data_IF_765754011809
#
_entry.id   IF_765754011809
#
_cell.length_a   1.000
_cell.length_b   1.000
_cell.length_c   1.000
_cell.angle_alpha   90.00
_cell.angle_beta   90.00
_cell.angle_gamma   90.00
#
_symmetry.space_group_name_H-M   'P 1'
#
loop_
_entity.id
_entity.type
_entity.pdbx_description
1 polymer ?
#
# COMPACT_ATOMS: atom_id res chain seq x y z
N UNK A 1 8.49 -21.96 -7.90
CA UNK A 1 8.72 -22.56 -9.09
C UNK A 1 7.74 -22.96 -9.89
N UNK A 2 8.04 -22.51 -11.52
CA UNK A 2 6.87 -22.44 -12.30
C UNK A 2 5.58 -23.95 -12.37
N UNK A 3 4.85 -23.83 -13.40
CA UNK A 3 3.96 -24.89 -13.70
C UNK A 3 5.36 -25.76 -15.11
N UNK A 4 4.79 -27.27 -14.57
CA UNK A 4 6.05 -28.13 -15.06
C UNK A 4 7.59 -28.01 -15.35
N UNK A 5 7.58 -27.14 -13.80
CA UNK A 5 9.14 -27.43 -13.32
C UNK A 5 9.09 -27.97 -12.65
N UNK A 6 10.66 -28.95 -12.82
CA UNK A 6 11.39 -29.87 -12.40
C UNK A 6 13.01 -29.41 -12.62
N UNK A 7 13.99 -30.46 -11.47
CA UNK A 7 15.13 -30.79 -11.88
C UNK A 7 15.93 -31.72 -12.57
N UNK A 8 16.17 -31.86 -13.69
CA UNK A 8 16.48 -33.29 -14.17
C UNK A 8 17.94 -33.89 -13.60
N UNK A 9 18.43 -33.37 -13.09
CA UNK A 9 19.75 -33.32 -12.15
C UNK A 9 20.24 -33.98 -11.03
N UNK A 10 19.01 -34.26 -10.08
CA UNK A 10 19.01 -33.90 -9.03
C UNK A 10 19.97 -33.03 -8.28
N UNK A 11 19.68 -32.76 -6.73
CA UNK A 11 20.06 -31.33 -5.87
C UNK A 11 20.50 -32.49 -4.56
N UNK A 12 21.95 -32.10 -3.81
CA UNK A 12 22.36 -32.51 -3.15
C UNK A 12 23.49 -33.52 -3.60
N UNK A 13 23.32 -34.65 -2.97
CA UNK A 13 24.49 -36.24 -3.59
C UNK A 13 25.69 -35.75 -3.01
N UNK A 14 27.00 -36.71 -3.44
CA UNK A 14 28.17 -36.66 -3.11
C UNK A 14 28.67 -35.78 -2.15
N UNK A 15 28.53 -36.01 -0.80
CA UNK A 15 28.46 -35.60 0.49
C UNK A 15 28.04 -33.65 0.63
N UNK A 16 26.94 -33.66 0.35
CA UNK A 16 26.13 -32.68 0.20
C UNK A 16 24.47 -33.10 0.64
N UNK A 17 24.57 -32.79 1.72
CA UNK A 17 23.11 -32.96 2.93
C UNK A 17 21.89 -31.75 1.92
N UNK A 18 20.97 -31.83 1.93
CA UNK A 18 19.82 -30.97 1.59
C UNK A 18 18.53 -30.80 2.01
N UNK A 19 17.71 -30.00 2.33
CA UNK A 19 16.47 -29.34 2.69
C UNK A 19 16.06 -28.73 2.10
N UNK A 20 14.83 -28.75 2.09
CA UNK A 20 13.49 -28.20 1.30
C UNK A 20 12.17 -28.19 2.35
N UNK A 21 11.61 -26.77 1.81
CA UNK A 21 10.12 -26.36 2.77
C UNK A 21 9.82 -25.73 2.02
N UNK A 22 7.96 -26.01 1.76
CA UNK A 22 7.20 -25.36 0.78
C UNK A 22 6.74 -24.21 1.68
N UNK A 23 6.96 -22.86 1.25
CA UNK A 23 6.81 -21.68 1.31
C UNK A 23 5.04 -21.44 1.17
N UNK A 24 5.22 -22.24 -0.13
CA UNK A 24 3.26 -22.05 -0.75
C UNK A 24 3.08 -22.75 -1.72
N UNK A 25 2.01 -23.44 -1.73
CA UNK A 25 1.72 -24.36 -3.01
C UNK A 25 1.97 -25.70 -3.09
N UNK A 26 2.29 -26.58 -3.76
CA UNK A 26 2.33 -28.10 -3.81
C UNK A 26 3.31 -28.70 -4.57
N UNK A 27 4.72 -29.56 -3.88
CA UNK A 27 5.77 -29.69 -4.42
C UNK A 27 6.17 -31.14 -4.35
N UNK A 28 6.09 -32.01 -5.26
CA UNK A 28 6.64 -33.14 -5.58
C UNK A 28 8.33 -33.71 -5.36
N UNK A 29 8.79 -34.00 -4.16
CA UNK A 29 9.69 -34.44 -3.88
C UNK A 29 10.34 -36.09 -4.13
N UNK A 30 11.51 -36.32 -4.85
CA UNK A 30 11.03 -38.22 -5.03
C UNK A 30 13.01 -38.12 -5.09
N UNK A 31 13.53 -39.06 -3.88
CA UNK A 31 14.37 -39.31 -3.22
C UNK A 31 15.40 -40.40 -3.93
N UNK A 32 15.38 -40.73 -5.19
CA UNK A 32 15.67 -41.80 -6.20
C UNK A 32 14.77 -43.39 -5.64
N UNK A 33 13.54 -43.32 -4.30
CA UNK A 33 13.11 -44.51 -3.99
C UNK A 33 11.30 -44.36 -4.20
N UNK A 34 11.10 -43.39 -3.67
CA UNK A 34 9.62 -42.97 -3.46
C UNK A 34 9.80 -41.04 -3.66
N UNK A 35 8.49 -41.03 -3.79
CA UNK A 35 8.21 -39.73 -4.34
C UNK A 35 7.40 -39.38 -2.95
N UNK A 36 7.20 -38.32 -1.87
CA UNK A 36 6.87 -36.95 -1.12
C UNK A 36 5.92 -35.89 -1.60
N UNK A 37 4.87 -36.04 -1.56
CA UNK A 37 3.99 -34.87 -2.48
C UNK A 37 3.84 -33.71 -1.01
N UNK A 38 4.52 -32.83 -0.99
CA UNK A 38 4.93 -31.70 0.32
C UNK A 38 3.73 -30.64 -0.32
N UNK A 39 2.46 -30.69 0.81
CA UNK A 39 2.18 -29.03 0.46
C UNK A 39 2.43 -28.13 1.51
N UNK A 40 2.31 -26.78 1.55
CA UNK A 40 2.80 -25.65 2.63
C UNK A 40 3.01 -26.02 4.32
N UNK A 41 4.22 -25.84 4.43
CA UNK A 41 4.52 -26.46 5.04
C UNK A 41 5.13 -27.68 5.85
N UNK A 42 5.17 -27.34 4.66
CA UNK A 42 5.61 -29.88 4.27
C UNK A 42 7.45 -29.39 4.08
N UNK A 43 8.05 -29.98 4.45
CA UNK A 43 9.30 -30.15 4.57
C UNK A 43 10.16 -31.89 4.29
N UNK A 44 11.15 -31.68 3.62
CA UNK A 44 11.77 -32.68 3.70
C UNK A 44 13.44 -32.51 3.67
N UNK A 45 14.05 -33.42 4.78
CA UNK A 45 15.76 -33.23 4.76
C UNK A 45 15.92 -34.29 4.31
N UNK A 46 17.04 -34.82 3.05
CA UNK A 46 18.14 -35.69 2.57
C UNK A 46 18.95 -35.86 2.74
N UNK A 47 19.90 -36.81 3.76
CA UNK A 47 21.15 -36.95 3.81
C UNK A 47 21.82 -36.96 2.34
N UNK A 48 23.46 -36.55 3.03
CA UNK A 48 24.39 -36.43 1.77
C UNK A 48 24.90 -37.57 0.92
N UNK A 49 24.29 -38.69 0.82
CA UNK A 49 24.55 -39.46 -0.03
C UNK A 49 23.17 -39.87 -1.39
N UNK A 50 22.25 -38.83 -0.84
CA UNK A 50 21.01 -39.00 -1.29
C UNK A 50 20.73 -37.82 -2.34
N UNK A 51 19.96 -38.25 -3.76
CA UNK A 51 19.82 -36.48 -4.50
C UNK A 51 18.33 -36.44 -4.59
N UNK A 52 17.98 -34.81 -4.45
CA UNK A 52 16.43 -34.01 -4.41
C UNK A 52 16.23 -34.47 -5.29
N UNK A 53 15.24 -34.77 -6.34
CA UNK A 53 14.29 -34.65 -7.38
C UNK A 53 13.07 -33.37 -6.91
N UNK A 54 12.95 -32.36 -7.65
CA UNK A 54 11.86 -31.87 -7.31
C UNK A 54 10.83 -31.59 -8.43
N UNK A 55 9.60 -31.33 -8.44
CA UNK A 55 8.83 -31.42 -9.43
C UNK A 55 7.72 -30.63 -9.33
N UNK A 56 7.01 -29.55 -9.75
CA UNK A 56 6.18 -28.64 -9.41
C UNK A 56 4.60 -29.82 -9.00
N UNK A 57 3.89 -29.76 -8.23
CA UNK A 57 2.78 -30.72 -8.24
C UNK A 57 1.26 -30.24 -8.44
N UNK A 58 1.64 -28.87 -8.43
CA UNK A 58 0.46 -28.32 -9.11
C UNK A 58 0.47 -27.16 -10.16
N UNK A 59 -0.72 -26.68 -11.09
CA UNK A 59 -0.83 -26.18 -12.66
C UNK A 59 0.14 -24.09 -11.83
N UNK A 60 -0.52 -23.69 -10.78
CA UNK A 60 0.50 -22.77 -10.26
C UNK A 60 1.59 -22.34 -10.01
N UNK A 61 2.16 -21.27 -9.63
CA UNK A 61 4.00 -21.37 -9.16
C UNK A 61 3.68 -22.09 -7.68
N UNK A 62 4.86 -22.70 -7.20
CA UNK A 62 4.71 -23.01 -5.66
C UNK A 62 6.45 -22.57 -5.38
N UNK A 63 6.25 -21.86 -4.42
CA UNK A 63 6.98 -21.21 -3.82
C UNK A 63 7.86 -21.87 -2.77
N UNK A 64 9.12 -22.03 -2.86
CA UNK A 64 10.32 -22.99 -1.96
C UNK A 64 11.40 -22.20 -1.08
N UNK A 65 11.48 -22.59 -0.38
CA UNK A 65 12.76 -22.70 0.77
C UNK A 65 13.61 -23.91 0.21
N UNK A 66 14.94 -23.76 -0.31
CA UNK A 66 15.86 -24.71 -0.95
C UNK A 66 17.15 -24.63 -0.20
N UNK A 67 17.83 -25.71 0.40
CA UNK A 67 19.02 -25.58 1.13
C UNK A 67 19.98 -26.52 1.03
N UNK A 68 21.17 -26.47 1.12
CA UNK A 68 22.35 -27.47 1.28
C UNK A 68 23.44 -27.02 1.56
N UNK A 69 24.34 -28.04 2.01
CA UNK A 69 25.51 -27.82 3.12
C UNK A 69 26.25 -28.93 2.69
N UNK A 70 27.88 -29.16 2.93
CA UNK A 70 28.64 -30.28 2.61
C UNK A 70 28.51 -30.46 3.96
N UNK A 71 28.13 -32.14 4.50
CA UNK A 71 28.31 -32.57 5.29
C UNK A 71 29.48 -33.32 5.91
N UNK A 72 29.27 -32.83 7.48
CA UNK A 72 30.68 -33.08 8.28
C UNK A 72 30.38 -34.19 8.83
N UNK A 73 30.78 -35.62 8.53
CA UNK A 73 30.60 -36.81 9.01
C UNK A 73 31.24 -36.66 10.39
N UNK A 74 30.46 -37.06 11.31
CA UNK A 74 31.28 -37.45 13.24
C UNK A 74 31.10 -38.84 12.92
N UNK A 75 32.26 -39.45 13.39
CA UNK A 75 32.59 -40.85 13.56
C UNK A 75 31.20 -41.66 14.40
N UNK A 76 30.81 -42.85 13.56
CA UNK A 76 29.63 -43.54 14.18
C UNK A 76 28.49 -42.91 14.05
N UNK A 77 28.14 -41.79 13.67
CA UNK A 77 26.84 -41.42 13.20
C UNK A 77 26.42 -41.35 12.17
N UNK A 78 25.43 -41.36 11.29
CA UNK A 78 24.92 -40.70 10.21
C UNK A 78 23.51 -40.02 10.61
N UNK A 79 23.36 -38.87 9.28
CA UNK A 79 22.00 -38.44 9.26
C UNK A 79 21.24 -39.22 8.41
N UNK A 80 19.65 -39.23 9.06
CA UNK A 80 18.65 -40.05 8.02
C UNK A 80 18.17 -38.83 7.46
N UNK A 81 16.52 -39.52 6.65
CA UNK A 81 15.91 -38.71 5.58
C UNK A 81 14.63 -38.40 6.97
N UNK A 82 14.45 -36.99 6.71
CA UNK A 82 13.44 -36.84 7.45
C UNK A 82 12.10 -35.93 6.97
N UNK A 83 10.62 -36.35 6.85
CA UNK A 83 9.99 -35.62 6.60
C UNK A 83 8.54 -35.40 7.55
N UNK A 84 8.33 -33.97 7.32
CA UNK A 84 7.34 -33.78 8.08
C UNK A 84 6.54 -32.33 7.12
N UNK A 85 5.69 -31.76 8.39
CA UNK A 85 5.17 -30.56 8.06
C UNK A 85 4.94 -29.77 9.18
N UNK A 86 5.12 -28.48 9.32
CA UNK A 86 5.06 -27.81 10.34
C UNK A 86 3.81 -27.32 11.02
N UNK A 87 2.86 -27.33 10.09
CA UNK A 87 1.25 -27.68 10.71
C UNK A 87 1.05 -28.63 11.71
N UNK A 88 1.87 -30.18 11.24
CA UNK A 88 1.31 -31.39 12.06
C UNK A 88 1.90 -31.12 13.02
N UNK A 89 2.85 -30.17 13.88
CA UNK A 89 3.87 -29.92 14.75
C UNK A 89 3.52 -29.13 15.76
N UNK A 90 3.70 -29.61 17.31
CA UNK A 90 3.04 -28.80 18.49
C UNK A 90 4.39 -27.99 18.52
N UNK A 91 4.25 -26.35 18.32
CA UNK A 91 5.41 -25.43 19.22
C UNK A 91 5.53 -25.48 20.65
N UNK A 92 7.24 -25.30 20.50
CA UNK A 92 8.07 -25.24 22.15
C UNK A 92 7.93 -23.73 22.38
N UNK A 93 7.71 -23.20 23.59
CA UNK A 93 7.91 -22.01 24.43
C UNK A 93 10.04 -21.69 24.28
N UNK A 94 9.97 -21.15 23.03
CA UNK A 94 11.57 -20.68 22.93
C UNK A 94 12.67 -20.14 24.45
N UNK A 95 12.71 -21.14 24.84
CA UNK A 95 13.63 -20.95 25.96
C UNK A 95 12.46 -20.83 27.32
N UNK A 96 11.02 -20.74 27.40
CA UNK A 96 10.28 -20.20 27.73
C UNK A 96 9.69 -19.12 27.66
N UNK A 97 9.79 -18.61 26.48
CA UNK A 97 9.32 -17.22 26.39
C UNK A 97 7.88 -17.51 25.45
N UNK A 98 7.06 -17.24 26.27
CA UNK A 98 5.69 -17.53 25.76
C UNK A 98 4.87 -16.68 24.57
N UNK A 99 5.88 -15.63 24.29
CA UNK A 99 5.40 -15.18 23.02
C UNK A 99 6.32 -15.60 22.25
N UNK A 100 7.59 -16.40 22.23
CA UNK A 100 8.29 -16.78 21.22
C UNK A 100 8.15 -18.27 20.89
N UNK A 101 7.73 -18.69 19.92
CA UNK A 101 7.38 -20.34 19.81
C UNK A 101 8.07 -20.91 18.60
N UNK A 102 9.01 -21.94 18.40
CA UNK A 102 9.87 -22.91 18.24
C UNK A 102 9.22 -24.49 17.32
N UNK A 103 9.39 -24.05 16.25
CA UNK A 103 9.12 -25.74 15.86
C UNK A 103 10.40 -26.07 15.11
N UNK A 104 10.62 -27.01 15.82
CA UNK A 104 12.11 -27.81 15.66
C UNK A 104 12.12 -29.29 14.34
N UNK A 105 12.34 -28.86 13.29
CA UNK A 105 12.39 -29.37 11.86
C UNK A 105 13.00 -30.85 11.98
N UNK A 106 14.43 -30.97 12.41
CA UNK A 106 15.35 -31.86 12.72
C UNK A 106 15.88 -32.50 13.84
N UNK A 107 15.70 -33.64 14.27
CA UNK A 107 16.52 -34.62 15.25
C UNK A 107 17.63 -34.02 15.78
N UNK A 108 17.68 -33.68 17.47
CA UNK A 108 18.92 -33.77 17.88
C UNK A 108 19.73 -34.67 18.23
N UNK A 109 19.90 -35.59 17.04
CA UNK A 109 21.04 -36.70 17.23
C UNK A 109 22.10 -36.31 16.53
N UNK A 110 23.11 -37.19 17.01
CA UNK A 110 24.92 -36.55 17.06
C UNK A 110 25.19 -36.79 15.32
N UNK A 111 23.92 -37.14 14.61
CA UNK A 111 23.95 -37.60 13.15
C UNK A 111 24.12 -36.29 12.42
N UNK A 112 23.08 -35.12 12.74
CA UNK A 112 22.71 -34.40 12.32
C UNK A 112 24.01 -32.75 11.67
N UNK A 113 24.94 -32.49 11.30
CA UNK A 113 25.37 -31.54 11.60
C UNK A 113 24.99 -29.77 11.04
N UNK A 114 23.57 -29.94 10.78
CA UNK A 114 22.55 -29.04 10.78
C UNK A 114 21.25 -28.81 11.33
N UNK A 115 20.79 -27.75 11.62
CA UNK A 115 19.21 -27.70 12.31
C UNK A 115 18.50 -26.48 10.93
N UNK A 116 17.08 -27.03 11.32
CA UNK A 116 16.06 -26.11 10.92
C UNK A 116 15.00 -26.07 11.26
N UNK A 117 14.28 -24.76 11.70
CA UNK A 117 13.25 -24.36 12.65
C UNK A 117 12.59 -23.07 11.61
N UNK A 118 11.36 -22.76 12.78
CA UNK A 118 10.60 -21.82 12.49
C UNK A 118 10.60 -21.15 13.45
N UNK A 119 10.74 -19.86 13.89
CA UNK A 119 10.86 -18.83 15.24
C UNK A 119 9.79 -17.99 14.65
N UNK A 120 8.99 -17.86 15.90
CA UNK A 120 7.48 -16.67 16.20
C UNK A 120 7.88 -15.72 17.11
N UNK A 121 7.73 -14.23 16.86
CA UNK A 121 7.58 -13.69 17.62
C UNK A 121 6.41 -12.75 17.83
N UNK A 122 5.41 -13.05 18.96
CA UNK A 122 3.44 -12.23 19.12
C UNK A 122 4.40 -10.70 18.65
N UNK A 123 3.55 -9.97 18.55
CA UNK A 123 3.40 -8.43 18.36
C UNK A 123 3.95 -7.75 20.02
N UNK A 124 5.02 -7.12 19.57
CA UNK A 124 5.83 -6.85 20.71
C UNK A 124 6.78 -8.14 21.31
N UNK A 125 6.93 -8.89 20.98
CA UNK A 125 7.74 -9.73 21.55
C UNK A 125 9.04 -10.01 21.18
N UNK A 126 10.20 -9.83 22.04
CA UNK A 126 11.09 -9.78 21.34
C UNK A 126 12.47 -11.05 22.33
N UNK A 127 13.69 -11.53 21.31
CA UNK A 127 14.88 -12.42 22.53
C UNK A 127 14.87 -11.40 23.69
N UNK A 128 14.64 -11.93 24.90
CA UNK A 128 15.10 -11.59 26.18
C UNK A 128 16.55 -11.43 26.15
N UNK A 129 17.67 -11.19 25.37
CA UNK A 129 19.05 -10.83 25.47
C UNK A 129 19.51 -10.37 24.24
N UNK A 130 20.81 -9.80 24.24
CA UNK A 130 21.89 -10.18 22.41
C UNK A 130 22.39 -11.22 22.81
N UNK A 131 22.08 -12.73 21.64
CA UNK A 131 22.52 -13.48 21.81
C UNK A 131 23.69 -13.72 20.68
N UNK A 132 24.65 -14.64 20.52
CA UNK A 132 25.72 -14.92 19.63
C UNK A 132 25.85 -16.47 19.45
N UNK A 133 25.77 -16.47 18.00
CA UNK A 133 26.13 -18.43 17.77
C UNK A 133 27.60 -18.42 16.77
N UNK A 134 28.01 -19.60 17.50
CA UNK A 134 29.31 -20.04 16.85
C UNK A 134 28.91 -20.51 15.31
N UNK A 135 27.94 -21.18 14.75
CA UNK A 135 27.01 -21.25 13.60
C UNK A 135 26.90 -20.17 12.94
N UNK A 136 27.66 -20.05 11.55
CA UNK A 136 26.96 -19.37 10.67
C UNK A 136 25.59 -20.16 10.31
N UNK A 137 24.45 -19.02 9.86
CA UNK A 137 23.04 -19.39 9.60
C UNK A 137 22.63 -18.14 8.85
N UNK A 138 21.05 -18.77 8.25
CA UNK A 138 20.32 -17.48 7.95
C UNK A 138 19.02 -17.38 8.15
N UNK A 139 18.19 -16.38 8.49
CA UNK A 139 17.00 -16.70 8.10
C UNK A 139 16.40 -15.79 7.12
N UNK A 140 15.27 -16.70 7.17
CA UNK A 140 14.18 -15.69 5.58
C UNK A 140 12.44 -15.54 6.79
N UNK A 141 11.84 -14.11 6.59
CA UNK A 141 11.17 -14.23 7.06
C UNK A 141 10.00 -14.13 6.43
N UNK A 142 9.28 -15.02 6.11
CA UNK A 142 7.60 -15.74 5.71
C UNK A 142 6.53 -14.77 6.08
N UNK A 143 6.63 -13.76 7.45
CA UNK A 143 5.23 -12.76 7.26
C UNK A 143 6.10 -11.57 8.69
N UNK A 144 4.77 -10.88 8.91
CA UNK A 144 5.10 -9.67 9.81
C UNK A 144 6.05 -8.74 9.12
N UNK A 145 6.41 -7.90 10.49
CA UNK A 145 7.24 -6.96 10.27
C UNK A 145 8.57 -6.60 11.71
N UNK A 146 9.59 -6.31 11.92
CA UNK A 146 10.29 -6.46 13.06
C UNK A 146 11.75 -5.29 12.82
N UNK A 147 12.10 -5.34 13.75
CA UNK A 147 13.37 -4.97 13.93
C UNK A 147 14.54 -5.77 14.02
N UNK A 148 15.73 -5.81 13.54
CA UNK A 148 17.13 -6.97 14.28
C UNK A 148 18.00 -6.25 14.29
N UNK A 149 18.31 -6.73 15.42
CA UNK A 149 20.21 -6.09 15.99
C UNK A 149 20.52 -6.98 14.74
N UNK A 150 21.76 -6.53 14.10
CA UNK A 150 22.89 -7.18 13.41
C UNK A 150 24.19 -6.77 13.96
N UNK A 151 25.15 -7.07 14.69
CA UNK A 151 26.36 -6.48 15.14
C UNK A 151 26.15 -5.25 15.95
N UNK A 152 24.85 -5.05 16.75
CA UNK A 152 24.84 -3.56 17.69
C UNK A 152 24.10 -2.77 16.82
N UNK A 153 23.56 -3.12 14.94
CA UNK A 153 22.63 -1.83 14.37
C UNK A 153 21.44 -2.54 14.21
N UNK A 154 20.40 -1.63 15.13
CA UNK A 154 18.90 -1.90 14.48
C UNK A 154 18.69 -1.72 13.28
N UNK A 155 18.62 -2.41 11.99
CA UNK A 155 18.01 -2.58 10.77
C UNK A 155 16.19 -3.19 10.74
N UNK A 156 15.53 -2.38 9.89
CA UNK A 156 13.96 -2.84 10.07
C UNK A 156 14.17 -4.26 8.89
N UNK A 157 13.22 -4.82 9.34
CA UNK A 157 13.07 -6.44 8.82
C UNK A 157 11.48 -6.77 8.11
N UNK A 158 11.28 -7.15 7.20
CA UNK A 158 9.89 -7.53 6.77
C UNK A 158 9.92 -9.16 5.69
N UNK A 159 8.52 -9.40 5.80
CA UNK A 159 8.72 -10.10 4.40
C UNK A 159 8.91 -10.21 3.50
N UNK A 160 10.02 -11.61 3.57
CA UNK A 160 10.21 -11.62 2.16
C UNK A 160 12.11 -11.53 2.02
N UNK A 161 12.86 -10.69 3.21
CA UNK A 161 13.70 -10.31 3.31
C UNK A 161 14.86 -11.65 4.01
N UNK A 162 15.94 -11.92 3.84
CA UNK A 162 16.76 -13.00 3.58
C UNK A 162 17.88 -12.35 4.80
N UNK A 163 18.23 -12.87 5.90
CA UNK A 163 18.91 -12.15 6.48
C UNK A 163 20.21 -13.60 6.53
N UNK A 164 21.76 -13.47 6.81
CA UNK A 164 22.73 -14.53 7.00
C UNK A 164 23.48 -13.65 8.24
N UNK A 165 23.80 -14.31 8.77
CA UNK A 165 24.37 -14.25 9.88
C UNK A 165 25.94 -14.72 10.16
N UNK A 166 27.20 -14.49 10.04
CA UNK A 166 28.30 -15.71 10.32
C UNK A 166 28.56 -15.44 11.38
N UNK A 167 29.74 -16.28 12.05
CA UNK A 167 29.57 -16.60 13.47
C UNK A 167 30.11 -15.44 14.06
N UNK A 168 29.48 -15.55 15.57
CA UNK A 168 29.70 -14.51 16.64
C UNK A 168 29.06 -13.04 16.22
N UNK A 169 28.44 -12.72 15.24
CA UNK A 169 27.38 -11.84 15.09
C UNK A 169 26.23 -11.25 16.04
N UNK A 170 26.46 -10.12 16.89
CA UNK A 170 25.59 -9.83 17.82
C UNK A 170 24.46 -10.02 17.21
N UNK A 171 22.97 -10.46 17.22
CA UNK A 171 21.49 -10.21 16.93
C UNK A 171 20.47 -10.77 18.34
N UNK A 172 19.61 -10.21 17.81
CA UNK A 172 18.01 -9.98 18.30
C UNK A 172 16.73 -9.32 17.59
N UNK A 173 15.77 -10.05 17.86
CA UNK A 173 15.06 -9.51 16.92
C UNK A 173 13.67 -9.14 17.71
N UNK A 174 13.18 -8.13 17.67
CA UNK A 174 12.04 -6.84 18.03
C UNK A 174 10.83 -7.20 16.85
N UNK A 175 9.43 -7.57 17.66
CA UNK A 175 8.64 -7.67 16.67
C UNK A 175 7.66 -6.25 16.48
N UNK A 176 8.03 -5.26 15.61
CA UNK A 176 6.91 -4.26 15.87
C UNK A 176 5.93 -4.48 15.27
N UNK A 177 5.20 -5.15 14.20
CA UNK A 177 4.02 -5.01 13.57
C UNK A 177 2.82 -5.57 14.39
N UNK A 178 1.57 -4.87 14.10
CA UNK A 178 0.28 -4.79 15.76
C UNK A 178 -0.60 -5.57 14.89
N UNK A 179 -0.62 -6.27 13.47
CA UNK A 179 -1.58 -6.85 12.79
C UNK A 179 -1.18 -8.73 12.67
N UNK A 180 0.49 -8.72 12.21
CA UNK A 180 0.86 -9.54 12.36
C UNK A 180 1.66 -10.57 13.19
N UNK A 181 1.85 -11.73 13.82
CA UNK A 181 3.67 -12.14 14.50
C UNK A 181 4.42 -11.89 13.37
N UNK A 182 5.67 -11.81 13.56
CA UNK A 182 6.87 -11.72 13.24
C UNK A 182 7.28 -13.48 12.85
N UNK A 183 6.99 -13.82 11.64
CA UNK A 183 6.63 -15.37 11.81
C UNK A 183 6.77 -15.86 10.24
N UNK A 184 6.03 -16.52 9.95
CA UNK A 184 6.36 -17.84 8.89
C UNK A 184 5.16 -17.92 7.83
N UNK A 185 4.25 -17.88 7.72
CA UNK A 185 2.65 -17.90 7.05
C UNK A 185 1.91 -16.73 7.21
N UNK A 186 0.66 -16.30 6.95
CA UNK A 186 0.01 -16.95 5.41
C UNK A 186 -0.81 -15.54 4.75
N UNK A 187 -1.17 -15.84 3.61
CA UNK A 187 -2.37 -15.03 2.61
C UNK A 187 -3.13 -15.91 1.90
N UNK A 188 -4.14 -15.60 1.63
CA UNK A 188 -5.29 -16.35 0.66
C UNK A 188 -5.93 -14.64 -0.43
N UNK A 189 -6.20 -15.70 -1.51
CA UNK A 189 -6.88 -15.08 -2.79
C UNK A 189 -8.35 -14.89 -2.58
N UNK A 190 -9.20 -13.71 -2.48
CA UNK A 190 -10.22 -13.36 -2.69
C UNK A 190 -10.84 -12.54 -3.86
N UNK A 191 -11.46 -13.07 -3.92
CA UNK A 191 -12.42 -11.89 -5.10
C UNK A 191 -12.59 -10.53 -5.13
N UNK A 192 -12.48 -9.49 -5.82
CA UNK A 192 -12.74 -8.28 -4.93
C UNK A 192 -14.31 -8.15 -4.76
N UNK A 193 -15.50 -8.61 -5.43
CA UNK A 193 -16.80 -8.80 -4.60
C UNK A 193 -16.93 -9.79 -3.44
N UNK A 194 -16.26 -10.37 -3.48
CA UNK A 194 -16.47 -11.33 -2.15
C UNK A 194 -15.96 -10.60 -0.89
N UNK A 195 -14.63 -9.86 -1.55
CA UNK A 195 -13.90 -8.80 -0.16
C UNK A 195 -14.89 -8.09 -0.10
N UNK A 196 -15.83 -7.19 -1.12
CA UNK A 196 -16.60 -6.05 -0.70
C UNK A 196 -18.06 -6.29 0.11
N UNK A 197 -18.57 -7.51 -0.17
CA UNK A 197 -19.97 -8.17 0.31
C UNK A 197 -19.26 -8.38 1.75
N UNK A 198 -18.05 -9.09 1.84
CA UNK A 198 -17.84 -9.47 3.21
C UNK A 198 -17.12 -7.91 4.03
N UNK A 199 -16.83 -7.53 3.50
CA UNK A 199 -16.45 -5.44 4.43
C UNK A 199 -18.41 -5.00 4.64
N UNK A 200 -18.77 -5.17 3.34
CA UNK A 200 -19.98 -4.13 3.24
C UNK A 200 -20.75 -4.83 4.49
N UNK A 201 -21.10 -6.19 4.81
CA UNK A 201 -21.92 -6.76 5.70
C UNK A 201 -21.37 -6.72 6.80
N UNK A 202 -19.96 -6.41 7.64
CA UNK A 202 -19.36 -6.19 8.75
C UNK A 202 -19.75 -5.02 8.76
N UNK A 203 -19.23 -4.12 8.29
CA UNK A 203 -19.92 -2.28 8.63
C UNK A 203 -21.30 -2.24 8.76
N UNK A 204 -22.12 -2.87 8.12
CA UNK A 204 -23.63 -2.86 8.23
C UNK A 204 -23.85 -3.47 9.40
N UNK A 205 -23.31 -4.91 10.00
CA UNK A 205 -23.49 -5.39 11.15
C UNK A 205 -22.94 -4.24 12.21
N UNK A 206 -21.60 -3.95 12.23
CA UNK A 206 -21.44 -2.67 13.31
C UNK A 206 -22.64 -1.28 13.62
N UNK A 207 -23.76 -1.16 12.48
CA UNK A 207 -24.46 -0.18 12.41
C UNK A 207 -24.19 1.04 11.39
N UNK A 208 -23.37 0.67 10.22
CA UNK A 208 -23.45 1.78 9.37
C UNK A 208 -25.03 1.39 8.53
N UNK A 209 -25.51 2.59 7.84
CA UNK A 209 -26.38 2.73 6.39
C UNK A 209 -25.59 1.84 5.30
N UNK A 210 -26.36 0.99 4.49
CA UNK A 210 -26.15 0.16 3.42
C UNK A 210 -25.12 1.43 2.57
N UNK A 211 -25.58 2.53 2.20
CA UNK A 211 -24.97 3.42 1.20
C UNK A 211 -23.33 3.89 1.79
N UNK A 212 -23.10 3.87 2.89
CA UNK A 212 -21.92 4.01 3.56
C UNK A 212 -21.28 3.24 3.72
N UNK A 213 -21.61 2.13 3.94
CA UNK A 213 -20.87 0.77 3.60
C UNK A 213 -20.53 0.51 3.13
N UNK A 214 -21.29 0.18 1.98
CA UNK A 214 -20.88 -0.02 0.08
C UNK A 214 -19.62 1.11 -0.11
N UNK A 215 -19.92 2.34 0.28
CA UNK A 215 -19.18 3.37 0.06
C UNK A 215 -17.50 3.31 0.65
N UNK A 216 -17.39 2.51 1.68
CA UNK A 216 -16.52 2.22 2.44
C UNK A 216 -15.90 0.74 2.24
N UNK A 217 -16.17 -0.17 1.99
CA UNK A 217 -16.10 -1.26 1.48
C UNK A 217 -15.44 -1.17 -0.06
N UNK A 218 -15.86 -0.27 -0.98
CA UNK A 218 -15.37 0.15 -2.44
C UNK A 218 -14.31 1.13 -2.41
N UNK A 219 -13.73 1.64 -1.26
CA UNK A 219 -12.36 2.15 -1.32
C UNK A 219 -11.47 1.70 -0.37
N UNK A 220 -12.23 0.31 0.51
CA UNK A 220 -10.73 -0.66 1.00
C UNK A 220 -10.66 -1.61 0.60
N UNK A 221 -12.03 -2.33 -0.85
CA UNK A 221 -11.47 -3.20 -1.64
C UNK A 221 -10.23 -2.55 -2.68
N UNK A 222 -10.77 -1.49 -3.05
CA UNK A 222 -10.27 -0.32 -4.05
C UNK A 222 -8.22 -0.56 -3.63
N UNK A 223 -8.03 0.04 -2.36
CA UNK A 223 -7.15 0.23 -1.61
C UNK A 223 -6.07 -1.37 -1.51
N UNK A 224 -6.62 -2.32 -0.97
CA UNK A 224 -5.88 -3.74 -1.58
C UNK A 224 -5.53 -3.92 -2.70
N UNK A 225 -6.49 -3.84 -3.28
CA UNK A 225 -6.55 -3.69 -5.02
C UNK A 225 -4.86 -3.49 -5.98
N UNK A 226 -5.14 -1.86 -5.40
CA UNK A 226 -3.84 -1.65 -5.55
C UNK A 226 -2.66 -1.56 -5.20
N UNK A 227 -2.63 -2.94 -4.03
CA UNK A 227 -1.23 -3.09 -3.20
C UNK A 227 -1.27 -2.25 -2.06
N UNK A 228 -2.01 -1.63 -1.38
CA UNK A 228 -2.05 -0.22 -0.55
C UNK A 228 -2.97 -1.19 0.96
N UNK A 229 -2.43 -2.29 1.36
CA UNK A 229 -2.98 -2.83 2.26
C UNK A 229 -3.34 -2.88 3.50
N UNK A 230 -2.18 -1.65 3.94
CA UNK A 230 -2.37 -0.90 5.35
C UNK A 230 -3.59 0.52 5.33
N UNK A 231 -3.97 0.32 4.24
CA UNK A 231 -5.50 1.34 3.68
C UNK A 231 -6.66 0.49 3.19
N UNK A 232 -6.38 -0.87 3.34
CA UNK A 232 -7.42 -2.11 3.14
C UNK A 232 -8.14 -2.46 4.18
N UNK A 233 -8.71 -4.04 3.71
CA UNK A 233 -9.55 -4.73 4.80
C UNK A 233 -8.88 -4.60 5.95
N UNK A 234 -7.35 -4.67 6.62
CA UNK A 234 -6.83 -4.47 7.75
C UNK A 234 -7.73 -3.38 8.58
N UNK A 235 -8.43 -2.48 7.81
CA UNK A 235 -9.17 -0.95 8.57
C UNK A 235 -10.50 -1.81 9.38
N UNK A 236 -11.16 -2.71 8.95
CA UNK A 236 -12.46 -3.01 8.94
C UNK A 236 -12.84 -3.54 10.14
N UNK A 237 -11.98 -4.30 10.76
CA UNK A 237 -12.22 -4.33 12.53
C UNK A 237 -12.32 -3.12 13.17
N UNK A 238 -11.04 -2.31 13.00
CA UNK A 238 -10.63 -0.85 13.85
C UNK A 238 -12.47 0.19 13.20
N UNK A 239 -12.72 0.54 11.72
CA UNK A 239 -14.00 0.52 11.83
C UNK A 239 -15.11 0.38 12.63
N UNK A 240 -15.51 -1.05 12.16
CA UNK A 240 -16.50 -1.89 13.15
C UNK A 240 -16.66 -1.66 14.57
N UNK A 241 -15.12 -1.54 15.14
CA UNK A 241 -15.13 -1.17 16.79
C UNK A 241 -15.55 0.39 16.95
N UNK A 242 -15.54 1.42 16.03
CA UNK A 242 -15.89 2.70 16.05
C UNK A 242 -17.02 3.29 15.84
N UNK A 243 -17.46 2.11 14.86
CA UNK A 243 -19.30 2.42 14.64
C UNK A 243 -20.04 2.06 15.89
N UNK A 244 -19.61 0.25 16.54
CA UNK A 244 -20.20 0.24 17.07
C UNK A 244 -19.71 1.09 18.33
N UNK A 245 -18.99 1.25 18.92
CA UNK A 245 -18.94 2.52 20.27
C UNK A 245 -19.24 3.65 20.14
N UNK A 246 -20.26 4.44 19.08
CA UNK A 246 -21.07 5.43 18.31
C UNK A 246 -19.84 6.39 18.23
N UNK A 247 -18.54 5.83 17.48
CA UNK A 247 -17.47 6.79 17.63
C UNK A 247 -17.69 7.40 15.58
N UNK A 248 -18.66 7.14 15.44
CA UNK A 248 -18.98 7.23 13.88
C UNK A 248 -20.52 7.84 13.91
N UNK A 249 -20.80 9.31 13.60
CA UNK A 249 -22.33 9.50 13.21
C UNK A 249 -22.87 8.55 12.23
N UNK A 250 -23.69 7.61 12.28
CA UNK A 250 -24.68 6.59 11.61
C UNK A 250 -25.60 7.31 10.72
N UNK A 251 -25.95 8.60 10.49
CA UNK A 251 -26.42 9.41 9.73
C UNK A 251 -26.46 10.96 9.72
N UNK A 252 -25.52 11.23 9.28
CA UNK A 252 -24.82 12.52 9.44
C UNK A 252 -25.60 13.45 8.25
N UNK A 253 -26.31 14.58 8.72
CA UNK A 253 -26.73 15.69 7.84
C UNK A 253 -25.49 16.37 7.11
N UNK A 254 -25.24 15.91 6.13
CA UNK A 254 -23.64 16.64 4.93
C UNK A 254 -24.41 18.15 4.71
N UNK A 255 -23.43 19.41 5.18
CA UNK A 255 -23.86 20.30 4.99
C UNK A 255 -22.44 21.54 3.69
N UNK A 256 -22.71 22.06 2.77
CA UNK A 256 -21.83 22.89 2.50
C UNK A 256 -21.88 24.00 2.55
N UNK A 257 -20.81 24.67 2.85
CA UNK A 257 -20.83 26.10 2.86
C UNK A 257 -19.63 26.89 1.92
N UNK A 258 -20.05 27.38 0.93
CA UNK A 258 -19.48 28.09 -0.43
C UNK A 258 -18.80 29.19 0.15
N UNK A 259 -17.38 29.20 0.20
CA UNK A 259 -16.88 30.09 0.71
C UNK A 259 -15.89 31.02 -0.53
N UNK A 260 -16.44 31.17 -1.19
CA UNK A 260 -15.45 31.62 -2.62
C UNK A 260 -15.90 31.15 -3.68
N UNK A 261 -15.76 31.65 -5.03
CA UNK A 261 -15.56 30.97 -6.53
C UNK A 261 -15.58 29.98 -6.50
N UNK A 262 -14.20 29.72 -5.70
CA UNK A 262 -13.48 28.32 -6.05
C UNK A 262 -13.16 27.84 -4.89
N UNK A 263 -14.22 28.00 -3.74
CA UNK A 263 -13.69 27.64 -2.26
C UNK A 263 -15.06 27.10 -1.58
N UNK A 264 -14.94 26.24 -0.79
CA UNK A 264 -16.22 25.73 0.10
C UNK A 264 -15.67 24.72 1.30
N UNK A 265 -16.42 24.36 2.52
CA UNK A 265 -16.41 23.74 3.27
C UNK A 265 -17.36 22.73 3.28
N UNK A 266 -16.82 21.61 3.77
CA UNK A 266 -18.23 20.42 3.89
C UNK A 266 -17.89 20.08 5.23
N UNK A 267 -19.16 20.12 5.86
CA UNK A 267 -19.10 19.91 6.98
C UNK A 267 -19.87 18.44 7.35
N UNK A 268 -18.44 17.59 7.61
CA UNK A 268 -19.11 15.31 7.97
C UNK A 268 -19.67 15.35 8.80
N UNK A 269 -20.18 15.90 9.86
CA UNK A 269 -20.41 15.45 10.89
C UNK A 269 -20.32 14.46 11.31
N UNK A 270 -18.94 14.20 11.43
CA UNK A 270 -18.09 13.03 11.87
C UNK A 270 -19.16 11.84 11.35
N UNK A 271 -19.54 11.78 10.38
CA UNK A 271 -19.79 10.92 9.03
C UNK A 271 -18.72 9.65 8.88
N UNK A 272 -18.84 8.51 8.23
CA UNK A 272 -17.87 7.63 7.29
C UNK A 272 -17.22 8.55 6.50
N UNK A 273 -15.97 8.71 6.77
CA UNK A 273 -14.83 9.40 5.99
C UNK A 273 -15.02 9.07 4.46
N UNK A 274 -14.74 8.21 3.81
CA UNK A 274 -14.56 8.15 2.55
C UNK A 274 -16.29 8.58 1.86
N UNK A 275 -17.49 8.25 2.48
CA UNK A 275 -18.72 9.01 2.09
C UNK A 275 -19.26 10.42 2.15
N UNK A 276 -18.19 10.89 3.23
CA UNK A 276 -18.41 12.56 3.30
C UNK A 276 -17.36 13.18 2.05
N UNK A 277 -16.08 12.19 2.14
CA UNK A 277 -15.51 12.62 1.25
C UNK A 277 -15.92 12.62 -0.45
N UNK A 278 -16.83 11.83 -0.78
CA UNK A 278 -17.38 11.95 -2.27
C UNK A 278 -18.74 12.50 -2.09
N UNK A 279 -19.21 13.08 -1.50
CA UNK A 279 -20.70 13.95 -1.33
C UNK A 279 -19.27 15.33 -1.92
N UNK A 280 -18.33 15.40 -1.23
CA UNK A 280 -17.62 16.83 -0.86
C UNK A 280 -16.97 16.99 -2.37
N UNK A 281 -16.55 16.11 -3.11
CA UNK A 281 -16.05 15.64 -4.65
C UNK A 281 -17.02 16.19 -5.58
N UNK A 282 -18.11 15.89 -5.52
CA UNK A 282 -19.23 16.33 -6.00
C UNK A 282 -19.31 17.54 -5.90
N UNK A 283 -19.21 18.77 -4.75
CA UNK A 283 -19.80 20.22 -4.62
C UNK A 283 -17.84 20.75 -5.43
N UNK A 284 -16.70 20.01 -5.61
CA UNK A 284 -15.44 20.57 -5.85
C UNK A 284 -15.86 20.90 -7.26
N UNK A 285 -15.96 19.57 -8.29
CA UNK A 285 -16.47 19.27 -9.55
C UNK A 285 -17.40 20.45 -9.80
N UNK A 286 -18.80 20.56 -9.18
CA UNK A 286 -19.27 20.96 -9.79
C UNK A 286 -19.00 23.24 -9.62
N UNK A 287 -18.41 22.87 -8.71
CA UNK A 287 -17.47 24.54 -8.41
C UNK A 287 -16.80 24.68 -9.80
N UNK A 288 -15.95 24.19 -10.26
CA UNK A 288 -14.72 23.71 -10.91
C UNK A 288 -15.45 24.25 -12.73
N UNK A 289 -16.49 23.77 -12.38
CA UNK A 289 -17.27 23.71 -13.71
C UNK A 289 -18.14 25.35 -14.54
N UNK A 290 -17.18 26.37 -13.69
CA UNK A 290 -18.81 27.70 -13.57
C UNK A 290 -17.51 29.06 -14.35
N UNK A 291 -16.61 28.37 -14.71
CA UNK A 291 -15.68 29.46 -15.28
C UNK A 291 -16.08 30.01 -16.86
N UNK A 292 -16.77 31.21 -17.35
CA UNK A 292 -16.42 31.61 -18.68
C UNK A 292 -15.24 32.31 -18.94
N UNK A 293 -15.02 32.39 -20.46
CA UNK A 293 -13.77 32.92 -21.12
C UNK A 293 -13.65 34.63 -20.95
N UNK A 294 -12.63 34.87 -20.25
CA UNK A 294 -12.44 36.07 -19.78
C UNK A 294 -11.07 36.95 -20.19
N UNK A 295 -10.37 36.33 -20.40
CA UNK A 295 -8.61 36.67 -20.64
C UNK A 295 -7.71 36.00 -21.80
N UNK A 296 -7.28 37.22 -22.54
CA UNK A 296 -6.32 37.37 -23.86
C UNK A 296 -5.05 36.52 -23.32
N UNK A 297 -4.07 35.26 -23.98
CA UNK A 297 -3.32 34.52 -24.22
C UNK A 297 -2.07 35.76 -24.05
N UNK A 298 -0.84 35.93 -23.65
CA UNK A 298 0.51 36.47 -24.12
C UNK A 298 0.56 36.64 -25.05
N UNK A 299 0.24 38.08 -26.12
CA UNK A 299 0.94 37.60 -27.45
C UNK A 299 -0.13 37.51 -28.45
N UNK A 300 -1.53 37.23 -27.84
CA UNK A 300 -3.00 37.09 -28.50
C UNK A 300 -3.64 38.18 -28.26
N UNK A 301 -5.24 38.44 -29.15
CA UNK A 301 -5.72 39.59 -29.24
C UNK A 301 -7.12 38.98 -28.79
N UNK A 302 -7.71 37.93 -28.82
CA UNK A 302 -9.28 37.15 -28.62
C UNK A 302 -9.38 36.37 -26.99
N UNK A 303 -10.15 37.09 -26.50
CA UNK A 303 -10.79 35.66 -25.10
C UNK A 303 -10.74 34.60 -25.04
N UNK A 304 -10.02 34.16 -24.50
CA UNK A 304 -9.43 32.12 -24.41
C UNK A 304 -9.37 31.64 -23.17
N UNK A 305 -9.15 32.22 -22.22
CA UNK A 305 -8.97 31.67 -20.53
C UNK A 305 -10.07 32.22 -20.21
N UNK A 306 -10.53 31.66 -19.04
CA UNK A 306 -11.18 32.21 -17.93
C UNK A 306 -9.98 33.12 -16.98
N UNK A 307 -10.48 34.02 -15.83
CA UNK A 307 -9.88 34.31 -14.83
C UNK A 307 -8.69 33.16 -14.45
N UNK A 308 -9.24 31.97 -14.17
CA UNK A 308 -8.35 31.04 -13.99
C UNK A 308 -7.55 31.31 -12.55
N UNK A 309 -8.36 31.47 -11.61
CA UNK A 309 -7.97 31.32 -10.27
C UNK A 309 -7.34 30.34 -9.82
N UNK A 310 -6.02 30.63 -8.96
CA UNK A 310 -5.37 29.20 -7.97
C UNK A 310 -5.52 30.07 -6.58
N UNK A 311 -6.08 28.57 -6.07
CA UNK A 311 -6.40 28.86 -4.27
C UNK A 311 -5.94 27.82 -3.38
N UNK A 312 -5.05 27.92 -2.70
CA UNK A 312 -4.09 27.03 -1.86
C UNK A 312 -4.63 27.29 -0.47
N UNK A 313 -5.18 25.79 -0.02
CA UNK A 313 -5.69 26.20 1.86
C UNK A 313 -4.96 25.33 2.70
N UNK A 314 -4.21 25.86 3.75
CA UNK A 314 -3.51 24.78 4.89
C UNK A 314 -4.23 25.14 6.59
N UNK A 315 -4.53 23.37 6.72
CA UNK A 315 -5.25 23.90 8.39
C UNK A 315 -4.63 24.31 9.18
N UNK A 316 -4.84 24.73 10.16
CA UNK A 316 -3.86 25.38 11.40
C UNK A 316 -4.92 24.68 13.00
N UNK A 317 -4.39 24.08 13.66
CA UNK A 317 -4.35 23.40 14.86
C UNK A 317 -5.07 24.87 16.11
N UNK A 318 -6.54 24.85 16.21
CA UNK A 318 -7.07 25.90 16.72
C UNK A 318 -7.34 27.14 16.15
N UNK A 319 -7.08 27.43 15.03
CA UNK A 319 -7.46 28.48 14.44
C UNK A 319 -7.92 28.14 12.66
N UNK A 320 -8.31 29.28 12.09
CA UNK A 320 -9.40 29.54 10.79
C UNK A 320 -7.98 29.17 10.22
N UNK A 321 -8.13 28.27 8.85
CA UNK A 321 -7.15 27.54 7.79
C UNK A 321 -6.59 28.95 7.52
N UNK A 322 -5.00 28.63 6.99
CA UNK A 322 -4.24 29.61 5.96
C UNK A 322 -5.13 29.39 4.36
N UNK A 323 -5.93 30.40 3.76
CA UNK A 323 -6.53 30.24 2.97
C UNK A 323 -5.39 31.11 1.82
N UNK A 324 -4.76 31.18 0.68
CA UNK A 324 -4.44 31.63 -0.34
C UNK A 324 -5.49 31.65 -1.31
N UNK A 325 -5.87 32.79 -2.11
CA UNK A 325 -6.81 32.94 -3.09
C UNK A 325 -6.19 34.45 -3.94
N UNK A 326 -6.04 33.75 -5.35
CA UNK A 326 -6.05 34.86 -6.38
C UNK A 326 -6.65 34.63 -7.61
N UNK A 327 -6.74 35.11 -8.56
CA UNK A 327 -6.93 35.38 -9.97
C UNK A 327 -5.33 35.32 -10.48
N UNK A 328 -4.91 34.80 -11.48
CA UNK A 328 -4.42 34.70 -12.39
C UNK A 328 -3.35 36.31 -13.62
N UNK A 329 -4.66 37.24 -13.44
CA UNK A 329 -4.69 38.23 -13.53
C UNK A 329 -4.24 39.08 -12.90
N UNK A 330 -3.23 40.53 -13.12
CA UNK A 330 -2.57 41.44 -13.00
C UNK A 330 -3.81 42.21 -11.91
N UNK A 331 -4.96 41.97 -12.20
CA UNK A 331 -5.87 42.70 -11.62
C UNK A 331 -7.58 42.10 -11.89
N UNK A 332 -8.92 41.64 -10.98
CA UNK A 332 -9.76 40.49 -11.25
C UNK A 332 -10.41 42.36 -12.09
N UNK A 333 -11.51 41.34 -13.06
CA UNK A 333 -12.18 41.98 -13.82
C UNK A 333 -13.74 43.12 -13.22
N UNK A 334 -13.68 42.70 -11.95
CA UNK A 334 -14.41 43.34 -11.14
C UNK A 334 -14.00 44.65 -10.62
N UNK A 335 -12.76 45.22 -10.83
CA UNK A 335 -12.28 46.32 -10.73
C UNK A 335 -12.20 47.43 -11.95
N UNK A 336 -12.35 46.88 -13.11
CA UNK A 336 -11.73 47.19 -14.11
C UNK A 336 -13.82 48.18 -14.54
N UNK A 337 -14.71 47.16 -13.52
CA UNK A 337 -16.14 47.22 -14.22
C UNK A 337 -16.35 48.68 -12.69
N UNK A 338 -15.74 48.58 -11.60
CA UNK A 338 -15.64 49.35 -10.58
C UNK A 338 -15.35 51.19 -11.33
N UNK A 339 -14.08 50.68 -11.74
CA UNK A 339 -13.55 51.76 -12.69
C UNK A 339 -14.18 52.57 -13.39
N UNK A 340 -15.11 51.74 -14.34
CA UNK A 340 -16.44 52.17 -15.59
C UNK A 340 -17.19 52.97 -14.55
N UNK A 341 -17.84 52.33 -13.16
CA UNK A 341 -18.60 53.14 -12.91
C UNK A 341 -18.77 53.88 -12.35
N UNK A 342 -17.58 54.13 -11.93
CA UNK A 342 -16.77 55.47 -11.05
C UNK A 342 -16.06 56.62 -12.15
N UNK A 343 -16.29 56.39 -13.36
CA UNK A 343 -15.44 57.51 -14.77
C UNK A 343 -13.95 57.55 -14.25
N UNK A 344 -12.87 56.42 -13.94
CA UNK A 344 -11.88 56.47 -13.34
C UNK A 344 -11.04 55.91 -14.37
N UNK A 345 -9.94 56.17 -14.84
CA UNK A 345 -8.87 55.56 -15.24
C UNK A 345 -8.09 54.35 -14.32
N UNK A 346 -7.61 53.21 -15.78
CA UNK A 346 -6.90 52.08 -14.65
C UNK A 346 -5.70 52.49 -15.37
N UNK A 347 -4.92 51.27 -14.36
CA UNK A 347 -3.56 51.52 -14.81
C UNK A 347 -3.17 50.90 -16.27
N UNK A 348 -2.34 51.09 -16.82
CA UNK A 348 -1.92 50.59 -18.50
C UNK A 348 -1.72 49.12 -18.09
N UNK A 349 -1.20 48.60 -17.12
CA UNK A 349 -0.39 47.37 -16.75
C UNK A 349 -1.50 46.27 -16.57
N UNK A 350 -2.99 46.60 -16.37
CA UNK A 350 -3.89 45.70 -15.94
C UNK A 350 -4.78 45.05 -17.29
N UNK A 351 -4.39 46.01 -18.45
CA UNK A 351 -5.32 45.61 -19.52
C UNK A 351 -4.90 45.84 -20.87
N UNK A 352 -5.82 45.42 -22.13
CA UNK A 352 -5.06 45.79 -22.86
C UNK A 352 -6.54 46.10 -23.74
N UNK A 353 -6.73 46.52 -24.69
CA UNK A 353 -7.90 47.61 -25.95
C UNK A 353 -7.43 46.09 -27.12
N UNK A 354 -8.69 46.33 -27.98
CA UNK A 354 -9.02 45.62 -28.70
C UNK A 354 -7.73 45.75 -30.39
N UNK A 355 -7.03 46.16 -29.62
CA UNK A 355 -6.09 46.13 -30.66
C UNK A 355 -4.42 46.08 -30.18
N UNK A 356 -4.63 45.07 -29.01
CA UNK A 356 -3.59 44.27 -28.25
C UNK A 356 -3.03 45.52 -27.61
N UNK A 357 -3.36 46.77 -27.33
CA UNK A 357 -2.30 47.90 -26.71
C UNK A 357 -2.38 48.25 -25.34
N UNK A 358 -1.52 48.29 -24.24
CA UNK A 358 -1.86 48.74 -23.11
C UNK A 358 -2.85 49.70 -22.73
N UNK A 359 -4.03 49.85 -22.34
CA UNK A 359 -5.21 51.12 -21.89
C UNK A 359 -5.08 51.41 -20.48
N UNK A 360 -5.42 52.61 -20.26
CA UNK A 360 -5.83 53.34 -19.01
C UNK A 360 -7.23 53.35 -19.08
N UNK A 361 -8.03 53.22 -20.53
CA UNK A 361 -9.42 53.78 -20.40
C UNK A 361 -10.07 52.49 -20.03
N UNK A 362 -10.97 52.47 -19.09
CA UNK A 362 -11.55 50.81 -18.75
C UNK A 362 -12.63 50.54 -19.38
N UNK A 363 -13.29 51.56 -20.13
CA UNK A 363 -14.51 51.28 -21.55
C UNK A 363 -13.81 50.80 -22.28
N UNK A 364 -12.15 50.70 -22.97
CA UNK A 364 -11.63 50.24 -24.09
C UNK A 364 -11.44 49.06 -23.79
N UNK A 365 -11.08 48.19 -22.84
CA UNK A 365 -10.24 47.14 -22.32
C UNK A 365 -10.91 46.27 -23.17
N UNK A 366 -10.46 45.25 -23.86
CA UNK A 366 -10.87 44.11 -24.44
C UNK A 366 -10.64 42.80 -23.53
N UNK A 367 -8.92 42.72 -23.10
CA UNK A 367 -8.79 41.62 -22.26
C UNK A 367 -7.71 41.93 -20.88
N UNK A 368 -7.84 41.24 -20.14
CA UNK A 368 -6.80 41.65 -19.22
C UNK A 368 -5.50 40.74 -19.48
N UNK A 369 -4.46 41.25 -18.79
CA UNK A 369 -2.35 41.08 -18.44
C UNK A 369 -2.64 40.06 -17.57
N UNK A 370 -2.15 39.00 -17.81
CA UNK A 370 -1.59 37.91 -16.94
C UNK A 370 -0.92 38.77 -16.15
N UNK A 371 -0.79 38.38 -14.86
CA UNK A 371 0.39 38.79 -13.75
C UNK A 371 2.01 38.18 -14.36
N UNK A 372 2.71 38.72 -13.64
CA UNK A 372 3.91 39.18 -14.05
C UNK A 372 4.42 38.49 -15.69
N UNK A 373 3.30 39.19 -16.42
CA UNK A 373 3.82 38.59 -17.79
C UNK A 373 3.59 37.00 -18.31
N UNK A 374 4.95 36.54 -19.03
CA UNK A 374 5.03 35.24 -19.31
C UNK A 374 4.90 34.03 -17.99
N UNK A 375 5.40 34.60 -16.93
CA UNK A 375 5.23 33.57 -15.36
C UNK A 375 3.69 33.67 -15.43
N UNK A 376 2.92 34.62 -15.11
CA UNK A 376 1.69 34.30 -14.90
C UNK A 376 1.05 33.51 -15.59
N UNK A 377 1.13 33.85 -17.54
CA UNK A 377 0.47 33.49 -18.31
C UNK A 377 0.93 31.67 -18.00
N UNK A 378 2.55 31.34 -18.26
CA UNK A 378 2.69 29.92 -17.96
C UNK A 378 1.66 29.67 -16.54
N UNK A 379 1.70 30.02 -15.42
CA UNK A 379 0.35 29.33 -14.69
C UNK A 379 -0.76 29.20 -15.10
N UNK A 380 -1.35 30.42 -15.93
CA UNK A 380 -2.80 30.43 -16.39
C UNK A 380 -2.45 28.93 -17.55
N UNK A 381 -1.60 28.68 -18.48
CA UNK A 381 -1.47 27.89 -19.32
C UNK A 381 -1.35 27.02 -18.62
N UNK A 382 -0.92 26.33 -17.07
CA UNK A 382 -0.88 25.38 -16.44
C UNK A 382 -2.51 24.83 -16.17
N UNK A 383 -3.37 25.91 -15.67
CA UNK A 383 -4.50 26.07 -15.15
C UNK A 383 -5.38 25.51 -16.28
N UNK A 384 -5.12 25.87 -17.56
CA UNK A 384 -6.20 25.48 -19.01
C UNK A 384 -5.71 24.38 -19.37
N UNK A 385 -4.30 23.63 -19.53
CA UNK A 385 -4.02 22.27 -20.05
C UNK A 385 -4.50 21.61 -18.66
N UNK A 386 -4.76 21.70 -17.51
CA UNK A 386 -5.77 20.85 -16.74
C UNK A 386 -7.45 21.08 -17.39
N UNK A 387 -7.59 21.64 -18.41
CA UNK A 387 -9.25 22.21 -18.49
C UNK A 387 -9.47 21.55 -19.83
N UNK A 388 -8.13 21.50 -20.97
CA UNK A 388 -8.96 21.74 -22.69
C UNK A 388 -8.38 20.24 -22.63
N UNK A 389 -9.51 19.53 -22.22
CA UNK A 389 -9.61 17.96 -22.07
C UNK A 389 -9.38 16.94 -22.65
N UNK A 390 -9.37 17.04 -24.07
CA UNK A 390 -9.28 15.79 -25.05
C UNK A 390 -7.49 16.61 -25.77
N UNK A 391 -7.32 17.74 -25.82
CA UNK A 391 -5.73 17.82 -26.44
C UNK A 391 -4.95 17.95 -24.96
N UNK A 392 -5.39 18.14 -23.58
CA UNK A 392 -4.76 17.42 -22.79
C UNK A 392 -4.27 15.83 -22.19
N UNK A 393 -5.60 14.92 -22.74
CA UNK A 393 -5.02 13.63 -22.99
C UNK A 393 -4.45 13.40 -24.19
N UNK A 394 -4.01 13.71 -24.98
CA UNK A 394 -3.41 13.64 -26.53
C UNK A 394 -1.84 14.19 -25.97
N UNK A 395 -2.03 14.89 -25.19
CA UNK A 395 -0.11 15.65 -24.16
C UNK A 395 0.19 14.47 -23.43
N UNK A 396 -0.73 14.28 -22.39
CA UNK A 396 -0.78 13.13 -21.53
C UNK A 396 -0.05 11.90 -21.93
N UNK A 397 -0.86 11.50 -22.97
CA UNK A 397 -0.65 9.92 -23.92
C UNK A 397 0.48 9.88 -24.34
N UNK A 398 0.97 11.34 -25.29
CA UNK A 398 2.47 10.89 -25.71
C UNK A 398 3.43 11.21 -24.49
N UNK A 399 3.15 12.18 -23.38
CA UNK A 399 4.18 12.11 -22.54
C UNK A 399 4.45 10.61 -22.01
N UNK A 400 3.95 9.47 -21.53
CA UNK A 400 3.29 8.13 -20.98
C UNK A 400 4.20 7.37 -22.04
N UNK A 401 3.72 7.67 -23.49
CA UNK A 401 4.75 6.76 -24.93
C UNK A 401 6.15 7.28 -24.37
N UNK A 402 6.31 8.43 -24.47
CA UNK A 402 7.79 8.79 -24.19
C UNK A 402 8.30 8.56 -23.27
N UNK A 403 7.77 8.24 -21.85
CA UNK A 403 8.26 7.56 -20.76
C UNK A 403 8.86 6.24 -21.17
N UNK A 404 7.56 5.65 -21.46
CA UNK A 404 7.59 4.07 -21.92
C UNK A 404 8.95 3.29 -23.11
N UNK A 405 9.26 4.54 -23.38
CA UNK A 405 10.41 4.62 -24.50
C UNK A 405 11.39 4.86 -24.23
N UNK A 406 11.47 4.91 -22.35
CA UNK A 406 13.18 5.56 -21.76
C UNK A 406 13.64 3.91 -21.25
N UNK A 407 14.99 3.37 -21.87
CA UNK A 407 15.11 1.94 -20.89
C UNK A 407 15.20 2.05 -19.53
N UNK A 408 14.53 0.86 -19.02
CA UNK A 408 14.57 0.51 -17.73
C UNK A 408 15.53 0.75 -17.48
N UNK A 409 16.04 0.68 -15.87
CA UNK A 409 17.05 0.80 -14.94
C UNK A 409 16.86 -1.52 -14.83
N UNK A 410 18.05 -1.43 -14.49
CA UNK A 410 18.25 -3.52 -14.19
C UNK A 410 17.47 -3.64 -13.22
N UNK A 411 15.93 -4.48 -12.86
CA UNK A 411 15.27 -4.80 -12.00
C UNK A 411 13.96 -4.39 -12.22
N UNK A 412 13.89 -3.33 -13.32
CA UNK A 412 12.40 -2.76 -13.62
C UNK A 412 12.46 -3.19 -15.22
N UNK A 413 10.72 -3.37 -15.23
CA UNK A 413 10.08 -3.94 -16.35
C UNK A 413 10.03 -2.57 -17.41
N UNK A 414 9.53 -1.01 -17.03
CA UNK A 414 9.69 -0.18 -17.89
C UNK A 414 10.01 1.22 -16.60
N UNK A 415 9.72 2.17 -17.34
CA UNK A 415 9.53 3.52 -16.44
C UNK A 415 8.01 3.60 -16.02
N UNK A 416 8.43 3.80 -14.89
CA UNK A 416 6.56 3.89 -14.56
C UNK A 416 6.34 5.56 -14.24
N UNK A 417 5.16 5.94 -14.54
CA UNK A 417 5.06 7.09 -14.09
C UNK A 417 3.90 7.15 -12.60
N UNK A 418 4.00 7.87 -11.90
CA UNK A 418 3.04 7.90 -10.23
C UNK A 418 2.02 7.73 -10.59
N UNK A 419 1.15 5.97 -9.51
CA UNK A 419 -0.02 5.91 -9.60
C UNK A 419 0.18 4.43 -10.61
N UNK A 420 0.72 4.72 -11.88
CA UNK A 420 0.91 3.34 -12.60
C UNK A 420 1.02 1.74 -11.70
N UNK A 421 2.13 1.59 -10.95
CA UNK A 421 2.19 0.34 -10.64
C UNK A 421 0.86 0.19 -9.51
N UNK A 422 -0.18 0.93 -9.20
CA UNK A 422 -1.15 0.62 -8.47
C UNK A 422 -2.35 0.61 -9.51
N UNK A 423 -2.35 0.81 -10.67
CA UNK A 423 -2.96 0.25 -11.67
C UNK A 423 -2.94 -0.70 -12.04
N UNK A 424 -1.90 -1.03 -12.25
CA UNK A 424 -1.66 -2.86 -12.74
C UNK A 424 -1.50 -3.28 -11.75
N UNK A 425 -1.15 -3.26 -10.49
CA UNK A 425 -1.83 -3.97 -9.62
C UNK A 425 -3.47 -4.23 -9.33
N UNK A 426 -4.08 -3.52 -9.37
CA UNK A 426 -5.25 -3.34 -9.68
C UNK A 426 -6.18 -4.07 -10.68
N UNK A 427 -5.62 -3.96 -12.26
CA UNK A 427 -6.21 -5.01 -13.22
C UNK A 427 -5.52 -6.01 -12.96
N UNK A 428 -4.67 -6.40 -12.33
CA UNK A 428 -4.43 -7.88 -11.98
C UNK A 428 -5.43 -8.30 -10.64
N UNK A 429 -5.67 -7.49 -9.84
CA UNK A 429 -6.43 -8.10 -9.04
C UNK A 429 -7.62 -8.29 -9.35
N UNK A 430 -8.11 -7.30 -10.26
CA UNK A 430 -9.31 -7.77 -10.74
C UNK A 430 -9.81 -8.83 -11.63
N UNK A 431 -8.42 -9.19 -12.22
CA UNK A 431 -8.57 -10.11 -13.00
C UNK A 431 -8.11 -11.65 -12.36
N UNK A 432 -7.44 -11.53 -11.34
CA UNK A 432 -6.89 -13.01 -10.38
C UNK A 432 -7.43 -12.87 -9.11
N UNK A 433 -7.55 -11.97 -8.64
CA UNK A 433 -8.37 -11.89 -7.38
C UNK A 433 -7.34 -10.71 -6.49
N UNK A 434 -7.58 -10.36 -5.41
CA UNK A 434 -7.11 -9.47 -4.28
C UNK A 434 -6.43 -10.79 -2.69
N UNK A 435 -5.15 -10.55 -2.60
CA UNK A 435 -4.05 -11.21 -1.65
C UNK A 435 -4.71 -10.62 -0.66
N UNK A 436 -5.23 -11.32 0.52
CA UNK A 436 -5.44 -10.81 2.00
C UNK A 436 -5.36 -11.77 2.84
N UNK A 437 -4.85 -11.07 4.03
CA UNK A 437 -4.24 -11.85 5.46
C UNK A 437 -5.12 -12.67 5.44
N UNK A 438 -5.22 -14.25 5.75
CA UNK A 438 -5.71 -15.07 5.83
C UNK A 438 -6.76 -14.99 7.84
N UNK A 439 -6.20 -14.18 8.70
CA UNK A 439 -6.72 -13.86 9.80
C UNK A 439 -8.02 -12.44 9.26
N UNK A 440 -6.98 -11.98 8.51
CA UNK A 440 -8.61 -10.63 8.19
C UNK A 440 -9.88 -11.35 7.32
N UNK A 441 -9.12 -12.04 6.56
CA UNK A 441 -10.49 -13.23 5.88
C UNK A 441 -11.16 -14.11 6.92
N UNK A 442 -10.72 -14.63 7.49
CA UNK A 442 -11.88 -15.64 8.70
C UNK A 442 -12.21 -14.21 9.69
N UNK A 443 -11.72 -13.45 9.98
CA UNK A 443 -12.10 -12.19 10.93
C UNK A 443 -13.43 -12.23 10.01
N UNK A 444 -13.71 -11.23 8.66
CA UNK A 444 -14.65 -11.00 8.01
C UNK A 444 -15.50 -11.68 7.70
N UNK A 445 -15.41 -13.04 7.96
CA UNK A 445 -16.14 -14.26 7.17
C UNK A 445 -16.84 -14.58 8.78
N UNK A 446 -16.47 -14.30 9.98
CA UNK A 446 -16.81 -14.86 11.47
C UNK A 446 -18.02 -14.02 11.68
N UNK A 447 -18.79 -14.34 12.86
CA UNK A 447 -19.68 -13.60 13.64
C UNK A 447 -19.15 -12.59 14.96
N UNK A 448 -17.84 -12.10 15.00
CA UNK A 448 -17.27 -11.45 15.47
C UNK A 448 -17.29 -10.23 14.84
N UNK A 449 -17.42 -8.89 15.91
CA UNK A 449 -17.50 -7.80 15.10
C UNK A 449 -16.15 -7.08 15.27
N UNK A 450 -15.83 -6.91 16.32
CA UNK A 450 -14.53 -6.73 17.09
C UNK A 450 -13.78 -6.84 17.93
N UNK A 451 -12.74 -7.24 18.24
CA UNK A 451 -11.94 -7.67 19.66
C UNK A 451 -11.73 -6.37 20.84
N UNK A 452 -12.39 -5.47 20.65
CA UNK A 452 -11.83 -4.64 21.52
C UNK A 452 -10.48 -3.87 21.98
N UNK A 453 -9.49 -4.25 20.44
CA UNK A 453 -8.45 -4.06 20.42
C UNK A 453 -7.87 -2.83 20.40
N UNK A 454 -8.34 -1.65 20.19
CA UNK A 454 -8.45 -0.32 20.03
C UNK A 454 -8.46 0.66 20.74
N UNK A 455 -9.62 1.21 21.60
CA UNK A 455 -9.84 1.91 22.37
C UNK A 455 -10.65 1.24 23.52
N UNK A 456 -9.52 2.02 24.83
CA UNK A 456 -10.28 1.69 26.61
C UNK A 456 -11.17 2.95 26.39
N UNK A 457 -11.25 3.48 25.97
CA UNK A 457 -11.57 5.27 25.88
C UNK A 457 -13.50 4.91 25.29
N UNK A 458 -13.76 6.22 25.90
CA UNK A 458 -15.23 6.19 25.03
C UNK A 458 -15.34 7.13 23.83
N UNK A 459 -16.25 7.11 22.94
CA UNK A 459 -16.39 7.72 21.74
C UNK A 459 -16.15 9.29 21.47
N UNK A 460 -15.32 9.81 22.44
CA UNK A 460 -14.81 11.45 21.98
C UNK A 460 -13.24 11.21 23.18
N UNK A 461 -12.51 9.81 23.09
CA UNK A 461 -11.06 9.70 23.27
C UNK A 461 -11.20 9.87 25.20
N UNK A 462 -12.58 10.03 25.99
CA UNK A 462 -12.06 10.03 27.12
C UNK A 462 -11.58 8.30 28.20
N UNK A 463 -10.89 8.35 29.16
CA UNK A 463 -9.97 7.44 29.24
C UNK A 463 -11.37 6.74 30.55
N UNK A 464 -12.38 5.80 30.70
CA UNK A 464 -12.91 5.01 31.59
C UNK A 464 -12.03 5.26 33.40
#
# INVERSE_FOLDING_TARGET
MHKDGKNARGFGGDGVETLVYVIDGVLNVNDGTETHELTKGGYVYLPASTLMYLENGQAEDTEIFLYKKRYQPLEGYEAHKVVGNANDMEPIEYEGMKDVLLWDFLPKDLGFDMNFHILSFKPGASHGYIETHYQEHGAYLLSGQGMYNLDNEWMPVEKGDYIFMSSYVQQAAYAVGRDEPLTMNETVVVKPEELHELIEKKLETAGLKHEHANEVATHLVFADACGIHSHGAVRVEYYAEQIDKGGVTLDPTIEFEETGPSSGIVHGKNGAGQFVANIGLGYAIDMAKKSDPMVVPFGGKENYFGTNPIAFAAPRKGHEPVVFDMATTVQAWGKVLDARSKNKDIPDTWAVDKDGKPTTDPYKVNGLLPIAGPKGYGLMMMVDILSDIDRFKESVDGMVEELHAIPAADGFKQVYYPGEINQINYEKAMSSGVEIVRDIYDYLKSDTLHFDCYEHTNAFGEKK
#
